data_IF_145227809748
#
_entry.id   IF_145227809748
#
_cell.length_a   1.000
_cell.length_b   1.000
_cell.length_c   1.000
_cell.angle_alpha   90.00
_cell.angle_beta   90.00
_cell.angle_gamma   90.00
#
_symmetry.space_group_name_H-M   'P 1'
#
loop_
_entity.id
_entity.type
_entity.pdbx_description
1 polymer ?
#
# COMPACT_ATOMS: atom_id res chain seq x y z
N UNK A 1 -12.19 4.35 5.53
CA UNK A 1 -11.04 4.27 4.39
C UNK A 1 -11.42 3.32 3.37
N UNK A 2 -11.81 3.69 2.24
CA UNK A 2 -11.04 2.53 1.13
C UNK A 2 -9.81 1.08 1.45
N UNK A 3 -10.27 0.09 1.42
CA UNK A 3 -9.12 -1.11 1.36
C UNK A 3 -7.94 -0.32 0.39
N UNK A 4 -7.89 -0.09 -0.74
CA UNK A 4 -7.32 0.21 -1.37
C UNK A 4 -6.42 1.34 -1.27
N UNK A 5 -6.96 2.77 -0.40
CA UNK A 5 -5.83 3.73 0.33
C UNK A 5 -5.05 3.50 1.84
N UNK A 6 -5.43 1.96 1.88
CA UNK A 6 -4.58 1.36 3.11
C UNK A 6 -3.56 0.96 2.68
N UNK A 7 -3.80 0.20 1.60
CA UNK A 7 -2.39 -0.21 0.77
C UNK A 7 -1.43 0.51 0.49
N UNK A 8 -1.84 1.43 -0.26
CA UNK A 8 -1.02 2.48 -1.03
C UNK A 8 -0.39 3.11 0.54
N UNK A 9 -1.43 3.53 1.30
CA UNK A 9 -0.88 4.35 2.68
C UNK A 9 0.29 3.32 3.32
N UNK A 10 0.37 1.62 3.42
CA UNK A 10 1.37 1.03 3.90
C UNK A 10 2.86 1.37 3.46
N UNK A 11 2.50 1.23 1.81
CA UNK A 11 3.79 1.01 1.21
C UNK A 11 4.54 2.72 1.36
N UNK A 12 3.50 3.52 1.63
CA UNK A 12 4.49 5.27 1.33
C UNK A 12 4.57 4.85 3.30
N UNK A 13 4.26 4.69 4.08
CA UNK A 13 5.09 4.80 5.61
C UNK A 13 6.45 3.72 5.96
N UNK A 14 6.70 2.97 4.94
CA UNK A 14 8.14 2.44 4.64
C UNK A 14 8.66 3.18 3.36
N UNK A 15 8.23 3.84 2.64
CA UNK A 15 9.34 3.97 1.47
C UNK A 15 8.18 5.51 1.09
N UNK A 16 8.46 6.70 1.31
CA UNK A 16 7.72 7.72 0.88
C UNK A 16 8.51 8.46 -0.31
N UNK A 17 7.93 9.32 -1.23
CA UNK A 17 7.98 9.59 -2.64
C UNK A 17 8.13 8.87 -3.37
N UNK A 18 7.35 7.47 -3.49
CA UNK A 18 7.35 6.85 -4.74
C UNK A 18 6.72 7.34 -5.70
N UNK A 19 6.65 7.18 -7.24
CA UNK A 19 5.96 7.11 -8.26
C UNK A 19 5.09 6.89 -7.87
N UNK A 20 3.90 7.28 -8.81
CA UNK A 20 2.46 6.44 -8.70
C UNK A 20 2.45 4.81 -9.85
N UNK A 21 3.67 4.86 -10.85
CA UNK A 21 3.64 3.70 -11.11
C UNK A 21 4.79 2.55 -10.47
N UNK A 22 5.63 3.47 -9.51
CA UNK A 22 6.17 2.25 -8.71
C UNK A 22 4.62 1.63 -7.14
N UNK A 23 4.00 2.97 -6.94
CA UNK A 23 3.10 2.46 -6.31
C UNK A 23 2.16 1.70 -7.05
N UNK A 24 1.65 1.42 -8.01
CA UNK A 24 0.51 0.55 -8.96
C UNK A 24 1.55 -0.71 -8.78
N UNK A 25 3.20 -1.11 -9.03
CA UNK A 25 3.31 -2.15 -8.94
C UNK A 25 3.83 -2.88 -7.61
N UNK A 26 4.28 -2.08 -6.67
CA UNK A 26 3.79 -2.57 -5.31
C UNK A 26 2.68 -3.12 -4.69
N UNK A 27 2.12 -2.50 -5.00
CA UNK A 27 0.37 -3.14 -4.70
C UNK A 27 -0.24 -3.91 -5.42
N UNK A 28 0.46 -3.76 -6.43
CA UNK A 28 -0.48 -5.37 -7.63
C UNK A 28 -1.31 -4.55 -8.11
N UNK A 29 -1.72 -3.28 -8.48
CA UNK A 29 -2.82 -2.26 -9.17
C UNK A 29 -3.05 -1.83 -10.02
N UNK A 30 -3.86 -1.75 -11.28
CA UNK A 30 -3.31 -1.14 -12.22
C UNK A 30 -3.24 0.38 -12.30
N UNK A 31 -2.85 1.11 -13.17
CA UNK A 31 -2.38 2.43 -13.04
C UNK A 31 -3.65 3.11 -12.73
N UNK A 32 -4.87 3.17 -13.69
CA UNK A 32 -6.07 3.83 -13.54
C UNK A 32 -6.50 3.61 -12.22
N UNK A 33 -6.50 2.52 -10.74
CA UNK A 33 -6.96 2.36 -9.97
C UNK A 33 -6.08 2.88 -8.95
N UNK A 34 -4.75 3.39 -9.58
CA UNK A 34 -3.78 3.73 -8.35
C UNK A 34 -4.21 5.40 -8.40
N UNK A 35 -4.04 5.18 -9.72
CA UNK A 35 -4.67 7.30 -9.94
C UNK A 35 -5.90 7.87 -9.29
N UNK A 36 -6.83 6.80 -9.26
CA UNK A 36 -7.90 7.23 -8.76
C UNK A 36 -7.95 7.61 -7.34
N UNK A 37 -7.20 6.64 -6.43
CA UNK A 37 -7.13 6.42 -5.19
C UNK A 37 -6.14 7.29 -4.63
N UNK A 38 -5.04 7.61 -5.48
CA UNK A 38 -4.00 8.64 -5.29
C UNK A 38 -4.86 10.21 -4.92
N UNK A 39 -5.70 10.55 -5.68
CA UNK A 39 -6.36 11.56 -6.42
C UNK A 39 -7.44 11.28 -4.68
N UNK A 40 -8.43 10.45 -4.65
CA UNK A 40 -9.01 10.69 -3.55
C UNK A 40 -8.76 11.15 -1.92
N UNK A 41 -7.29 10.32 -1.99
CA UNK A 41 -6.25 10.80 -0.78
C UNK A 41 -6.19 11.90 -0.75
N UNK A 42 -5.26 12.47 -2.09
CA UNK A 42 -4.60 14.15 -2.06
C UNK A 42 -6.38 14.84 -1.79
N UNK A 43 -6.70 14.44 -2.04
CA UNK A 43 -8.19 15.65 -1.49
C UNK A 43 -8.75 14.97 -0.39
N UNK A 44 -8.53 13.69 0.39
CA UNK A 44 -8.97 13.74 2.10
C UNK A 44 -7.61 14.64 2.78
N UNK A 45 -6.20 14.84 1.97
CA UNK A 45 -5.73 15.60 2.87
C UNK A 45 -4.09 14.64 3.22
N UNK A 46 -4.34 13.44 2.61
CA UNK A 46 -3.26 12.39 3.40
C UNK A 46 -2.35 12.42 2.65
N UNK A 47 -2.22 12.42 1.15
CA UNK A 47 -0.80 12.68 0.17
C UNK A 47 -0.96 14.00 -0.65
N UNK A 48 0.26 14.22 -0.96
CA UNK A 48 0.62 15.42 -1.86
C UNK A 48 1.02 14.51 -3.20
N UNK A 49 0.96 14.95 -4.42
CA UNK A 49 1.47 14.66 -5.68
C UNK A 49 2.12 15.93 -5.91
N UNK A 50 3.67 15.64 -6.61
CA UNK A 50 4.57 16.32 -7.16
C UNK A 50 5.37 15.86 -8.32
N UNK A 51 5.37 17.14 -9.53
CA UNK A 51 6.30 16.89 -10.48
C UNK A 51 7.59 17.75 -10.63
N UNK A 52 8.37 17.39 -10.64
CA UNK A 52 9.42 18.41 -10.96
C UNK A 52 9.57 18.92 -12.42
N UNK A 53 9.82 20.33 -12.59
CA UNK A 53 9.96 20.94 -14.31
C UNK A 53 11.11 19.81 -14.67
N UNK A 54 11.90 19.01 -14.32
CA UNK A 54 13.05 18.56 -15.10
C UNK A 54 12.50 16.82 -15.31
N UNK A 55 11.02 16.68 -15.02
CA UNK A 55 10.86 15.24 -15.12
C UNK A 55 9.25 15.21 -15.14
N UNK A 56 8.47 15.83 -15.75
CA UNK A 56 7.43 15.83 -15.83
C UNK A 56 6.78 14.18 -16.39
N UNK A 57 7.35 13.35 -16.90
CA UNK A 57 6.77 11.90 -16.78
C UNK A 57 6.24 11.28 -15.81
N UNK A 58 6.84 11.81 -14.43
CA UNK A 58 6.68 10.79 -13.00
C UNK A 58 6.03 12.06 -12.35
N UNK A 59 4.66 10.81 -11.67
CA UNK A 59 4.32 11.54 -10.93
C UNK A 59 5.00 11.43 -9.82
N UNK A 60 4.99 11.92 -8.43
CA UNK A 60 6.00 11.81 -7.11
C UNK A 60 4.63 11.87 -5.94
N UNK A 61 4.72 10.46 -5.36
CA UNK A 61 3.73 10.47 -4.32
C UNK A 61 4.05 11.03 -3.11
N UNK A 62 4.08 11.76 -1.91
CA UNK A 62 4.82 12.16 -0.77
C UNK A 62 3.37 12.26 0.35
N UNK A 63 3.88 11.65 1.26
CA UNK A 63 3.01 11.96 2.59
C UNK A 63 2.83 13.19 3.08
N UNK A 64 1.57 13.48 3.29
CA UNK A 64 1.05 14.87 4.52
C UNK A 64 1.74 14.74 5.86
N UNK A 65 1.71 15.50 6.73
CA UNK A 65 1.94 15.40 7.96
C UNK A 65 0.71 14.63 8.66
N UNK A 66 -0.41 14.92 8.37
CA UNK A 66 -1.51 14.16 8.06
C UNK A 66 -1.93 12.36 7.94
N UNK A 67 -1.05 12.83 6.56
CA UNK A 67 -1.14 11.60 6.03
C UNK A 67 0.56 10.28 7.21
N UNK A 68 1.14 10.80 7.44
CA UNK A 68 1.74 10.33 8.49
C UNK A 68 1.40 10.18 9.61
N UNK A 69 0.58 10.95 10.18
CA UNK A 69 -0.31 11.01 11.22
C UNK A 69 -1.09 9.50 11.67
N UNK A 70 -1.66 9.56 10.23
CA UNK A 70 -2.49 7.94 10.55
C UNK A 70 -1.86 7.06 10.66
N UNK A 71 -0.46 6.53 10.40
CA UNK A 71 0.28 5.15 10.69
C UNK A 71 0.45 5.15 11.96
N UNK A 72 0.16 6.25 13.11
CA UNK A 72 0.08 5.67 14.56
C UNK A 72 -1.35 5.53 14.82
N UNK A 73 -2.06 5.98 14.37
CA UNK A 73 -3.66 5.52 14.61
C UNK A 73 -4.14 4.00 14.33
N UNK A 74 -3.53 3.89 12.75
CA UNK A 74 -4.33 2.72 12.07
C UNK A 74 -2.83 1.46 12.27
N UNK A 75 -2.30 1.59 12.42
CA UNK A 75 -1.17 0.52 12.59
C UNK A 75 -1.86 -0.15 13.43
N UNK A 76 -1.77 0.23 15.17
CA UNK A 76 -2.04 -0.76 16.17
C UNK A 76 -3.52 -1.55 16.19
N UNK A 77 -4.51 -0.43 15.41
CA UNK A 77 -5.66 -1.08 15.02
C UNK A 77 -6.02 -1.74 13.88
N UNK A 78 -5.58 -1.98 12.92
CA UNK A 78 -4.71 -3.41 12.03
C UNK A 78 -3.87 -4.53 12.85
N UNK A 79 -2.97 -3.98 13.86
CA UNK A 79 -2.81 -5.29 14.46
C UNK A 79 -3.63 -5.71 15.38
N UNK A 80 -4.40 -5.51 16.23
CA UNK A 80 -5.59 -6.11 16.47
C UNK A 80 -6.42 -6.64 15.86
N UNK A 81 -7.10 -6.38 14.72
CA UNK A 81 -7.58 -6.95 13.65
C UNK A 81 -6.93 -8.45 13.69
N UNK A 82 -5.61 -8.31 13.38
CA UNK A 82 -4.81 -9.23 12.64
C UNK A 82 -4.58 -10.76 13.95
N UNK A 83 -4.48 -10.07 14.91
CA UNK A 83 -4.82 -10.98 16.10
C UNK A 83 -6.01 -11.33 16.61
N UNK A 84 -6.59 -11.16 16.56
CA UNK A 84 -8.39 -11.46 16.35
C UNK A 84 -8.44 -12.71 15.14
N UNK A 85 -8.18 -12.15 14.21
CA UNK A 85 -8.03 -13.19 12.67
C UNK A 85 -8.02 -14.11 12.95
N UNK A 86 -6.48 -14.39 13.80
CA UNK A 86 -5.84 -15.63 13.69
C UNK A 86 -5.80 -16.51 15.39
N UNK A 87 -6.96 -15.44 15.72
CA UNK A 87 -6.63 -16.35 17.23
C UNK A 87 -7.39 -17.84 17.23
N UNK A 88 -6.45 -18.89 17.71
CA UNK A 88 -6.89 -20.05 17.95
C UNK A 88 -6.08 -21.19 16.51
N UNK A 89 -5.52 -19.97 15.92
CA UNK A 89 -4.42 -20.79 14.85
C UNK A 89 -3.19 -20.77 15.35
N UNK A 90 -2.60 -22.10 15.00
CA UNK A 90 -1.00 -22.47 15.43
C UNK A 90 -0.73 -21.70 14.90
N UNK A 91 0.82 -20.95 15.60
CA UNK A 91 1.64 -20.07 14.61
C UNK A 91 2.32 -20.89 13.56
N UNK A 92 2.21 -22.35 13.53
CA UNK A 92 2.77 -22.89 12.37
C UNK A 92 2.28 -23.18 11.16
N UNK A 93 1.01 -22.95 11.38
CA UNK A 93 -0.19 -23.24 10.54
C UNK A 93 -0.39 -21.36 9.96
N UNK A 94 0.03 -20.19 10.51
CA UNK A 94 0.37 -19.07 9.69
C UNK A 94 1.26 -19.04 8.87
N UNK A 95 2.78 -19.40 9.58
CA UNK A 95 3.45 -18.99 8.89
C UNK A 95 3.94 -19.77 6.98
N UNK A 96 3.26 -21.34 7.58
CA UNK A 96 2.79 -22.18 5.80
C UNK A 96 1.70 -21.57 5.77
N UNK A 97 0.71 -20.52 5.74
CA UNK A 97 -0.43 -20.24 5.11
C UNK A 97 0.50 -19.03 4.24
N UNK A 98 1.17 -18.29 5.18
CA UNK A 98 1.96 -17.12 4.90
C UNK A 98 3.01 -17.34 3.47
N UNK A 99 4.06 -18.02 3.85
CA UNK A 99 4.97 -18.64 2.81
C UNK A 99 3.66 -19.04 1.67
N UNK A 100 2.97 -20.04 1.56
CA UNK A 100 2.15 -20.28 0.72
C UNK A 100 1.90 -19.56 -0.38
N UNK A 101 0.73 -18.34 -0.18
CA UNK A 101 0.45 -17.17 -0.50
C UNK A 101 1.32 -16.63 -1.17
N UNK A 102 2.24 -16.17 -0.56
CA UNK A 102 3.52 -15.56 -1.10
C UNK A 102 4.12 -16.19 -2.36
N UNK A 103 4.35 -17.31 -2.58
CA UNK A 103 4.58 -17.71 -3.54
C UNK A 103 3.64 -18.54 -4.57
N UNK A 104 2.47 -18.17 -4.27
CA UNK A 104 1.23 -18.23 -4.67
C UNK A 104 1.75 -16.71 -5.95
N UNK A 105 1.72 -15.50 -5.52
CA UNK A 105 2.08 -14.30 -5.14
C UNK A 105 3.19 -14.27 -6.07
N UNK A 106 4.00 -14.92 -6.46
CA UNK A 106 5.30 -14.30 -6.75
C UNK A 106 4.97 -15.50 -8.50
N UNK A 107 4.54 -16.55 -8.32
CA UNK A 107 4.32 -17.11 -9.30
C UNK A 107 3.51 -16.32 -10.96
N UNK A 108 2.60 -15.50 -9.81
CA UNK A 108 1.95 -15.07 -10.57
C UNK A 108 2.27 -13.79 -11.47
N UNK A 109 3.28 -13.27 -10.69
CA UNK A 109 3.63 -11.88 -10.87
C UNK A 109 4.94 -12.35 -11.85
N UNK A 110 5.45 -13.35 -12.08
CA UNK A 110 6.33 -13.99 -13.00
C UNK A 110 5.41 -14.79 -14.19
N UNK A 111 4.40 -15.23 -14.34
CA UNK A 111 3.32 -15.30 -15.41
C UNK A 111 3.23 -14.75 -16.85
N UNK A 112 3.59 -14.68 -17.70
CA UNK A 112 3.42 -13.97 -18.91
C UNK A 112 1.89 -14.05 -19.07
N UNK A 113 1.77 -12.98 -19.59
CA UNK A 113 0.37 -12.89 -19.64
C UNK A 113 -0.37 -12.84 -21.00
#
# INVERSE_FOLDING_TARGET
MPFGHWAFLRILWQEDGLTQRELSDLAGMTEPTTFAAIRAMEEAGYVARRQTAENRKNVYVHLTARGRALERKLVPLAEEVNKIAVRGVRAADIETTRRTLLAIAENLALSPK
#
